data_IF_792836374982
#
_entry.id   IF_792836374982
#
_cell.length_a   1.000
_cell.length_b   1.000
_cell.length_c   1.000
_cell.angle_alpha   90.00
_cell.angle_beta   90.00
_cell.angle_gamma   90.00
#
_symmetry.space_group_name_H-M   'P 1'
#
loop_
_entity.id
_entity.type
_entity.pdbx_description
1 polymer ?
#
# COMPACT_ATOMS: atom_id res chain seq x y z
N UNK A 1 -0.94 16.42 -11.60
CA UNK A 1 -2.47 16.78 -10.89
C UNK A 1 -2.62 15.19 -10.23
N UNK A 2 -2.80 14.81 -9.35
CA UNK A 2 -3.36 13.82 -8.34
C UNK A 2 -4.54 13.93 -7.92
N UNK A 3 -5.02 13.13 -8.51
CA UNK A 3 -6.27 13.09 -7.56
C UNK A 3 -6.38 11.61 -6.70
N UNK A 4 -7.29 12.05 -5.58
CA UNK A 4 -7.01 11.51 -4.10
C UNK A 4 -8.58 11.09 -3.21
N UNK A 5 -9.32 11.88 -4.33
CA UNK A 5 -10.56 11.99 -3.47
C UNK A 5 -11.73 11.16 -3.47
N UNK A 6 -12.46 10.78 -2.93
CA UNK A 6 -13.43 9.78 -2.56
C UNK A 6 -13.32 8.57 -2.06
N UNK A 7 -11.72 8.71 -1.66
CA UNK A 7 -11.12 7.32 -0.97
C UNK A 7 -11.51 6.76 0.44
N UNK A 8 -10.91 5.91 0.93
CA UNK A 8 -10.96 5.72 2.38
C UNK A 8 -9.17 5.82 3.04
N UNK A 9 -8.55 7.12 2.58
CA UNK A 9 -7.79 7.53 3.33
C UNK A 9 -7.65 7.62 5.15
N UNK A 10 -7.08 7.52 5.88
CA UNK A 10 -6.90 8.26 7.52
C UNK A 10 -5.88 8.21 7.62
N UNK A 11 -4.79 8.44 7.07
CA UNK A 11 -2.94 9.64 7.20
C UNK A 11 -2.65 9.27 5.85
N UNK A 12 -1.83 10.02 5.56
CA UNK A 12 -0.72 10.09 4.77
C UNK A 12 0.56 11.00 5.21
N UNK A 13 1.56 10.05 4.68
CA UNK A 13 2.48 10.60 5.18
C UNK A 13 2.86 11.25 4.73
N UNK A 14 4.00 12.18 5.31
CA UNK A 14 4.99 13.39 4.28
C UNK A 14 6.20 12.05 3.42
N UNK A 15 6.31 11.36 3.58
CA UNK A 15 6.88 10.67 2.75
C UNK A 15 6.33 10.50 1.17
N UNK A 16 5.18 10.05 1.51
CA UNK A 16 4.54 9.87 0.12
C UNK A 16 4.74 11.28 -1.11
N UNK A 17 5.42 11.66 -0.56
CA UNK A 17 5.95 13.26 -1.82
C UNK A 17 7.52 13.32 -1.62
N UNK A 18 8.53 12.43 -1.38
CA UNK A 18 10.01 12.85 -0.91
C UNK A 18 10.01 12.65 -3.22
N UNK A 19 9.75 11.45 -3.85
CA UNK A 19 10.27 11.57 -5.12
C UNK A 19 9.01 12.25 -5.84
N UNK A 20 8.49 13.40 -5.69
CA UNK A 20 7.83 14.23 -6.53
C UNK A 20 8.38 14.94 -6.86
N UNK A 21 8.43 15.79 -8.28
CA UNK A 21 8.70 17.28 -8.29
C UNK A 21 8.08 18.30 -7.77
N UNK A 22 8.65 19.30 -7.07
CA UNK A 22 7.61 20.30 -5.89
C UNK A 22 7.00 20.98 -6.68
N UNK A 23 7.46 21.04 -8.31
CA UNK A 23 6.86 22.50 -9.58
C UNK A 23 5.51 22.14 -9.93
N UNK A 24 4.94 23.18 -9.38
CA UNK A 24 2.95 22.92 -9.63
C UNK A 24 2.51 21.76 -9.51
N UNK A 25 2.47 21.19 -8.20
CA UNK A 25 1.50 20.23 -7.66
C UNK A 25 0.39 20.16 -7.23
N UNK A 26 -0.34 19.66 -7.94
CA UNK A 26 -2.06 19.64 -7.48
C UNK A 26 -2.51 18.53 -7.25
N UNK A 27 -3.45 18.02 -5.59
CA UNK A 27 -3.66 16.85 -5.08
C UNK A 27 -4.83 17.63 -4.35
N UNK A 28 -5.79 16.41 -5.16
CA UNK A 28 -7.28 16.43 -4.68
C UNK A 28 -7.34 15.71 -3.85
N UNK A 29 -7.85 15.66 -2.39
CA UNK A 29 -7.81 14.81 -1.03
C UNK A 29 -9.36 14.85 -0.74
N UNK A 30 -10.01 15.42 -1.18
CA UNK A 30 -11.76 15.42 -0.47
C UNK A 30 -12.36 14.03 -0.30
N UNK A 31 -13.50 14.19 0.11
CA UNK A 31 -14.12 12.98 0.28
C UNK A 31 -13.31 11.88 1.29
N UNK A 32 -11.97 11.93 2.33
CA UNK A 32 -11.49 11.18 2.69
C UNK A 32 -11.79 11.52 4.21
N UNK A 33 -11.03 10.08 5.16
CA UNK A 33 -11.83 10.10 6.65
C UNK A 33 -10.65 10.78 7.64
N UNK A 34 -9.86 11.31 6.96
CA UNK A 34 -8.52 11.30 8.08
C UNK A 34 -8.40 11.97 9.33
N UNK A 35 -7.50 11.32 10.16
CA UNK A 35 -7.20 11.79 11.37
C UNK A 35 -6.49 12.39 11.40
N UNK A 36 -6.77 13.39 12.09
CA UNK A 36 -5.62 15.04 12.15
C UNK A 36 -4.87 15.03 13.54
N UNK A 37 -4.06 13.22 13.91
CA UNK A 37 -3.45 13.70 15.18
C UNK A 37 -1.64 13.59 14.68
N UNK A 38 -1.29 13.81 15.89
CA UNK A 38 0.22 14.37 15.52
C UNK A 38 1.10 13.33 14.26
N UNK A 39 0.40 12.01 13.69
CA UNK A 39 1.11 11.34 12.02
C UNK A 39 0.71 12.39 11.06
N UNK A 40 -0.37 13.36 11.01
CA UNK A 40 -0.85 14.37 9.89
C UNK A 40 0.20 15.41 10.55
N UNK A 41 0.89 15.51 11.68
CA UNK A 41 1.87 17.06 11.33
C UNK A 41 2.91 16.89 10.38
N UNK A 42 3.46 16.22 10.30
CA UNK A 42 4.52 16.22 9.01
C UNK A 42 4.00 16.17 7.81
N UNK A 43 2.60 15.89 7.06
CA UNK A 43 2.39 16.27 5.80
C UNK A 43 1.59 17.93 6.13
N UNK A 44 1.13 18.53 7.22
CA UNK A 44 0.78 19.50 7.42
C UNK A 44 1.63 20.66 6.96
N UNK A 45 2.96 20.09 7.70
CA UNK A 45 4.58 21.12 7.45
C UNK A 45 4.58 21.29 6.16
N UNK A 46 4.72 19.88 5.44
CA UNK A 46 5.15 19.86 4.11
C UNK A 46 4.52 20.39 3.27
N UNK A 47 2.79 20.68 2.96
CA UNK A 47 1.88 21.31 2.45
C UNK A 47 2.31 23.12 2.81
N UNK A 48 2.39 23.57 4.04
CA UNK A 48 2.58 24.84 4.01
C UNK A 48 4.57 25.41 3.63
N UNK A 49 4.99 24.29 3.49
CA UNK A 49 6.51 24.66 3.37
C UNK A 49 6.02 24.92 1.43
N UNK A 50 5.26 23.62 0.53
CA UNK A 50 4.89 23.78 -0.50
C UNK A 50 4.18 25.01 -0.97
N UNK A 51 3.50 25.09 -0.44
CA UNK A 51 2.30 26.31 -0.35
C UNK A 51 3.38 27.90 -0.79
N UNK A 52 3.57 28.00 0.26
CA UNK A 52 4.77 29.20 0.76
C UNK A 52 5.90 29.14 -0.66
N UNK A 53 6.07 27.84 -1.32
CA UNK A 53 6.99 28.15 -2.21
C UNK A 53 6.81 28.21 -3.55
N UNK A 54 5.14 27.82 -4.08
CA UNK A 54 4.59 27.89 -5.27
C UNK A 54 2.83 28.24 -4.49
N UNK A 55 2.63 29.00 -4.56
CA UNK A 55 1.34 29.83 -4.98
C UNK A 55 -0.19 29.24 -5.54
N UNK A 56 0.63 28.41 -6.87
CA UNK A 56 -0.52 27.53 -7.19
C UNK A 56 -0.28 26.24 -6.53
N UNK A 57 0.23 25.47 -5.97
CA UNK A 57 -0.11 24.53 -5.14
C UNK A 57 -1.34 24.14 -4.14
N UNK A 58 -2.01 23.09 -4.63
CA UNK A 58 -3.54 23.41 -4.72
C UNK A 58 -3.42 21.52 -3.57
N UNK A 59 -3.47 21.88 -2.16
CA UNK A 59 -3.52 20.52 -1.34
C UNK A 59 -4.06 21.44 0.02
N UNK A 60 -5.77 20.37 0.08
CA UNK A 60 -5.97 20.75 1.12
C UNK A 60 -7.23 19.47 1.85
N UNK A 61 -7.44 19.08 2.84
CA UNK A 61 -7.99 17.86 3.26
C UNK A 61 -8.79 18.78 4.44
N UNK A 62 -9.65 18.01 4.44
CA UNK A 62 -11.30 18.01 5.87
C UNK A 62 -10.81 17.04 6.77
N UNK A 63 -10.63 17.13 8.49
CA UNK A 63 -10.16 16.46 9.31
C UNK A 63 -11.60 15.83 9.68
N UNK A 64 -11.35 14.44 9.80
CA UNK A 64 -12.92 13.42 10.68
C UNK A 64 -12.44 12.96 12.05
N UNK A 65 -11.47 13.43 12.28
CA UNK A 65 -10.94 12.55 13.24
C UNK A 65 -10.02 13.55 14.00
N UNK A 66 -9.20 13.51 14.69
CA UNK A 66 -10.36 12.95 16.57
C UNK A 66 -11.84 14.49 16.33
N UNK A 67 -12.50 14.49 17.45
CA UNK A 67 -14.23 15.04 17.50
C UNK A 67 -13.45 16.05 17.55
N UNK A 68 -12.49 16.51 18.35
CA UNK A 68 -12.19 18.31 18.64
C UNK A 68 -11.47 18.50 17.32
N UNK A 69 -11.34 17.92 16.41
CA UNK A 69 -11.08 18.32 15.51
C UNK A 69 -11.82 18.09 13.74
N UNK A 70 -12.38 18.08 14.22
CA UNK A 70 -14.00 16.93 12.96
C UNK A 70 -14.43 18.43 12.52
N UNK A 71 -14.31 18.45 10.97
CA UNK A 71 -14.74 19.05 9.75
C UNK A 71 -14.02 20.76 9.75
N UNK A 72 -12.93 20.18 10.38
CA UNK A 72 -11.57 21.43 10.42
C UNK A 72 -10.68 21.29 8.71
N UNK A 73 -10.80 22.35 7.90
CA UNK A 73 -9.96 22.53 6.84
C UNK A 73 -8.72 22.46 7.15
N UNK A 74 -7.46 22.14 6.37
CA UNK A 74 -5.77 21.74 7.01
C UNK A 74 -5.74 23.06 6.78
N UNK A 75 -6.39 24.38 5.81
CA UNK A 75 -5.83 25.86 6.21
C UNK A 75 -6.26 26.43 7.04
N UNK A 76 -6.85 26.42 7.90
CA UNK A 76 -7.20 26.92 9.09
C UNK A 76 -6.42 26.32 10.50
N UNK A 77 -5.33 25.44 9.68
CA UNK A 77 -4.90 24.50 11.37
C UNK A 77 -3.16 24.70 10.91
N UNK A 78 -2.79 25.34 12.08
CA UNK A 78 -1.04 24.95 12.00
C UNK A 78 -0.60 23.81 12.33
N UNK A 79 0.71 23.44 11.69
CA UNK A 79 1.31 21.87 12.00
C UNK A 79 1.40 21.93 13.72
N UNK A 80 1.24 22.85 14.54
CA UNK A 80 0.86 22.42 16.23
C UNK A 80 -0.36 22.14 16.78
N UNK A 81 -1.15 22.31 15.81
CA UNK A 81 -2.51 21.72 16.50
C UNK A 81 -2.37 19.96 15.98
N UNK A 82 -1.89 19.62 15.48
CA UNK A 82 -1.81 18.28 15.28
C UNK A 82 -0.89 17.22 16.16
N UNK A 83 -1.51 17.11 17.95
CA UNK A 83 -1.05 16.81 18.73
C UNK A 83 -1.61 15.43 18.87
N UNK A 84 -1.22 14.14 19.35
CA UNK A 84 -1.33 13.06 19.74
C UNK A 84 -2.42 12.85 20.87
N UNK A 85 -3.45 13.24 21.18
CA UNK A 85 -3.75 12.63 22.97
C UNK A 85 -4.55 11.66 23.63
N UNK A 86 -4.42 11.49 24.56
CA UNK A 86 -5.06 9.97 25.35
C UNK A 86 -6.11 10.13 24.85
N UNK A 87 -6.60 11.14 25.06
CA UNK A 87 -8.44 10.99 24.94
C UNK A 87 -9.09 11.16 23.96
N UNK A 88 -8.16 11.26 22.53
CA UNK A 88 -9.04 11.31 21.45
C UNK A 88 -9.02 9.95 21.04
N UNK A 89 -10.55 9.63 20.84
CA UNK A 89 -11.47 8.39 20.70
C UNK A 89 -10.45 7.50 19.45
N UNK A 90 -9.56 6.61 19.75
CA UNK A 90 -8.79 6.15 19.06
C UNK A 90 -9.83 5.60 18.23
N UNK A 91 -9.74 6.06 16.64
CA UNK A 91 -10.27 5.23 15.56
C UNK A 91 -10.25 4.01 16.08
N UNK A 92 -11.12 2.87 16.02
CA UNK A 92 -10.23 1.61 16.03
C UNK A 92 -9.15 1.79 14.50
N UNK A 93 -7.82 1.27 14.67
CA UNK A 93 -7.26 1.51 13.41
C UNK A 93 -7.42 -0.09 12.31
N UNK A 94 -8.94 0.42 12.01
CA UNK A 94 -8.92 -0.86 10.67
C UNK A 94 -8.50 -0.72 9.95
N UNK A 95 -7.49 -1.71 10.15
CA UNK A 95 -6.28 -2.43 9.31
C UNK A 95 -5.77 -1.79 7.80
N UNK A 96 -5.18 -1.00 8.11
CA UNK A 96 -3.41 -0.79 7.06
C UNK A 96 -3.20 -2.61 6.98
N UNK A 97 -4.01 -3.09 6.70
CA UNK A 97 -3.92 -4.57 6.42
C UNK A 97 -2.38 -4.86 5.19
N UNK A 98 -1.55 -5.18 5.84
CA UNK A 98 -0.19 -5.44 4.97
C UNK A 98 -0.77 -6.34 3.46
N UNK A 99 -0.74 -5.11 2.28
CA UNK A 99 -0.80 -5.90 1.38
C UNK A 99 0.13 -7.42 1.22
N UNK A 100 -1.01 -8.32 0.85
CA UNK A 100 -0.62 -9.71 0.64
C UNK A 100 0.99 -9.81 0.06
N UNK A 101 2.08 -10.17 0.51
CA UNK A 101 3.24 -10.17 -0.48
C UNK A 101 2.85 -11.17 -1.78
N UNK A 102 3.28 -10.90 -2.80
CA UNK A 102 3.17 -11.56 -3.68
C UNK A 102 3.35 -12.72 -4.34
N UNK A 103 3.65 -13.49 -3.08
CA UNK A 103 4.64 -14.67 -2.94
C UNK A 103 4.58 -15.92 -2.55
N UNK A 104 2.50 -15.94 -2.03
CA UNK A 104 2.67 -16.88 -0.84
C UNK A 104 2.32 -18.04 -1.77
N UNK A 105 0.95 -18.06 -3.16
CA UNK A 105 0.28 -19.34 -3.32
C UNK A 105 0.68 -19.59 -5.02
N UNK A 106 2.04 -19.10 -5.34
CA UNK A 106 2.72 -19.47 -6.70
C UNK A 106 3.47 -20.86 -6.34
N UNK A 107 4.56 -21.28 -5.04
CA UNK A 107 5.48 -22.04 -4.97
C UNK A 107 4.63 -23.31 -4.68
N UNK A 108 3.35 -23.57 -4.25
CA UNK A 108 3.19 -24.96 -4.04
C UNK A 108 2.61 -25.47 -5.19
N UNK A 109 1.75 -24.63 -6.23
CA UNK A 109 1.50 -25.07 -7.16
C UNK A 109 2.57 -25.63 -8.39
N UNK A 110 3.73 -24.48 -8.25
CA UNK A 110 4.94 -24.60 -8.81
C UNK A 110 6.07 -26.10 -8.36
N UNK A 111 6.30 -26.07 -7.14
CA UNK A 111 6.74 -27.33 -6.15
C UNK A 111 5.84 -28.78 -7.15
N UNK A 112 4.97 -28.55 -6.74
CA UNK A 112 4.00 -29.82 -7.30
C UNK A 112 3.88 -30.24 -8.28
N UNK A 113 4.05 -29.24 -9.98
CA UNK A 113 4.17 -29.62 -10.99
C UNK A 113 5.06 -30.36 -11.50
N UNK A 114 6.52 -29.79 -10.78
CA UNK A 114 7.88 -29.96 -10.89
C UNK A 114 8.07 -31.49 -10.68
N UNK A 115 7.56 -31.88 -9.11
CA UNK A 115 7.37 -33.47 -8.42
C UNK A 115 6.60 -34.39 -9.48
N UNK A 116 5.62 -33.97 -9.92
CA UNK A 116 5.00 -34.62 -10.60
C UNK A 116 5.34 -34.97 -12.23
N UNK A 117 6.27 -33.89 -12.73
CA UNK A 117 6.50 -34.28 -13.96
C UNK A 117 8.06 -35.19 -13.68
N UNK A 118 8.76 -34.79 -12.64
CA UNK A 118 9.96 -35.72 -12.46
C UNK A 118 9.32 -36.99 -11.91
N UNK A 119 8.45 -37.56 -11.33
CA UNK A 119 7.39 -38.47 -11.41
C UNK A 119 7.23 -39.55 -12.35
N UNK A 120 6.54 -38.76 -13.28
CA UNK A 120 5.78 -39.20 -14.16
C UNK A 120 7.23 -39.40 -15.38
N UNK A 121 8.63 -38.85 -15.32
CA UNK A 121 9.56 -39.01 -16.23
C UNK A 121 10.32 -40.07 -15.72
N UNK A 122 10.37 -40.61 -14.51
CA UNK A 122 11.47 -41.69 -14.06
C UNK A 122 10.14 -42.44 -14.12
N UNK A 123 8.98 -42.72 -14.24
CA UNK A 123 7.73 -43.90 -14.54
C UNK A 123 8.25 -44.27 -15.99
N UNK A 124 7.62 -43.44 -16.62
CA UNK A 124 8.14 -43.74 -17.96
C UNK A 124 9.85 -43.92 -18.78
N UNK A 125 10.36 -43.71 -17.99
CA UNK A 125 12.06 -44.09 -18.34
C UNK A 125 11.71 -45.91 -17.82
N UNK A 126 11.52 -45.72 -16.60
CA UNK A 126 11.48 -47.45 -16.12
C UNK A 126 10.58 -48.42 -17.02
N UNK A 127 9.23 -47.62 -17.46
CA UNK A 127 8.70 -48.57 -18.46
C UNK A 127 9.35 -48.68 -20.16
N UNK A 128 9.55 -47.26 -20.27
CA UNK A 128 10.49 -47.83 -21.90
C UNK A 128 12.00 -48.45 -21.80
N UNK A 129 12.41 -48.40 -20.71
CA UNK A 129 13.83 -48.98 -20.55
C UNK A 129 13.68 -50.54 -20.35
N UNK A 130 12.63 -50.90 -19.37
CA UNK A 130 12.16 -52.45 -19.02
C UNK A 130 11.75 -52.72 -20.28
N UNK A 131 11.13 -52.06 -21.19
CA UNK A 131 10.36 -52.68 -22.55
C UNK A 131 11.63 -52.98 -23.43
N UNK A 132 12.86 -51.47 -23.89
CA UNK A 132 13.55 -51.86 -24.45
C UNK A 132 14.54 -52.61 -24.13
N UNK A 133 14.63 -53.18 -23.10
CA UNK A 133 15.51 -54.41 -22.42
C UNK A 133 15.24 -55.92 -22.57
N UNK A 134 13.93 -55.91 -22.61
CA UNK A 134 13.16 -57.02 -22.85
C UNK A 134 12.99 -57.36 -24.33
N UNK A 135 12.94 -56.53 -25.04
CA UNK A 135 13.23 -56.76 -26.74
C UNK A 135 14.59 -56.66 -26.99
N UNK A 136 15.65 -56.70 -26.51
CA UNK A 136 17.05 -56.94 -26.32
C UNK A 136 16.93 -58.90 -26.14
N UNK A 137 16.32 -59.19 -25.18
CA UNK A 137 16.65 -60.65 -24.36
C UNK A 137 15.71 -61.81 -25.58
N UNK A 138 15.17 -61.15 -26.96
CA UNK A 138 14.39 -62.21 -27.91
C UNK A 138 15.37 -61.85 -28.84
N UNK A 139 16.74 -61.88 -29.12
CA UNK A 139 17.40 -63.15 -29.66
C UNK A 139 18.51 -63.47 -29.12
#
# INVERSE_FOLDING_TARGET
MIDLSENKLSTLPATVFSNISQERLTVELWENQFVCDCKMKGIKAWIDKLDAADPMTEIRFKCSLPVRMRDLLSDNLAPDDFVCQKNDNAVPSTICQKCAPPGGQIALAVVLTFIVTALIGVLAWRCTFKRRYSDLLLY
#
